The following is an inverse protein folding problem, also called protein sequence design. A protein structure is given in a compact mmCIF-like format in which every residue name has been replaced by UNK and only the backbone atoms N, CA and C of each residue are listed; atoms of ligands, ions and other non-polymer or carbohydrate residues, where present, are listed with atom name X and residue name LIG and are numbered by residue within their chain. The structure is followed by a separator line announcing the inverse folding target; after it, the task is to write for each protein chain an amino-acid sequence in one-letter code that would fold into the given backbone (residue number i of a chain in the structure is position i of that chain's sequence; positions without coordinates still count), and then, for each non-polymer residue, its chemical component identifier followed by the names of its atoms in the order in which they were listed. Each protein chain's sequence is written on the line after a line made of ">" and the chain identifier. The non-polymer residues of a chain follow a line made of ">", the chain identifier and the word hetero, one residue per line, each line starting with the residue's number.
data_IF_172669482261
#
_entry.id   IF_172669482261
#
_cell.length_a   1.000
_cell.length_b   1.000
_cell.length_c   1.000
_cell.angle_alpha   90.00
_cell.angle_beta   90.00
_cell.angle_gamma   90.00
#
_symmetry.space_group_name_H-M   'P 1'
#
loop_
_entity.id
_entity.type
_entity.pdbx_description
1 polymer ?
#
# COMPACT_ATOMS: atom_id res chain seq x y z
N UNK A 1 -9.75 6.64 1.68
CA UNK A 1 -10.31 6.56 2.69
C UNK A 1 -9.65 5.17 3.90
N UNK A 2 -8.47 5.00 2.77
CA UNK A 2 -7.54 3.47 3.92
C UNK A 2 -6.34 4.20 4.78
N UNK A 3 -6.37 5.74 4.22
CA UNK A 3 -4.88 5.99 5.03
C UNK A 3 -4.99 6.64 6.57
N UNK A 4 -6.25 7.16 6.72
CA UNK A 4 -6.27 7.64 8.36
C UNK A 4 -6.68 6.08 9.23
N UNK A 5 -6.74 4.91 8.50
CA UNK A 5 -6.86 3.53 9.21
C UNK A 5 -5.46 3.19 10.16
N UNK A 6 -4.41 3.33 8.67
CA UNK A 6 -3.12 3.38 9.30
C UNK A 6 -2.71 3.52 10.48
N UNK A 7 -3.06 4.90 11.01
CA UNK A 7 -2.14 5.16 12.42
C UNK A 7 -3.42 5.50 13.46
N UNK A 8 -4.66 5.14 13.14
CA UNK A 8 -5.73 4.14 14.13
C UNK A 8 -5.49 2.85 14.33
N UNK A 9 -4.71 1.97 13.48
CA UNK A 9 -4.26 0.76 14.11
C UNK A 9 -3.04 0.28 14.80
N UNK A 10 -2.34 1.44 15.01
CA UNK A 10 -1.19 0.93 15.69
C UNK A 10 -1.63 1.40 16.91
N UNK A 11 -2.23 2.01 17.30
CA UNK A 11 -2.87 2.29 18.67
C UNK A 11 -3.93 1.75 18.77
N UNK A 12 -4.89 0.54 18.07
CA UNK A 12 -5.30 0.21 18.30
C UNK A 12 -5.08 -1.49 18.60
N UNK A 13 -3.35 -1.77 18.08
CA UNK A 13 -3.21 -3.35 17.83
C UNK A 13 -2.13 -2.57 19.29
N UNK A 14 -1.93 -1.60 19.74
CA UNK A 14 -1.09 -1.38 21.16
C UNK A 14 -2.02 -1.54 22.40
N UNK A 15 -3.63 -0.49 22.30
CA UNK A 15 -4.43 -0.98 23.09
C UNK A 15 -4.80 -2.46 23.26
N UNK A 16 -4.71 -3.53 22.33
CA UNK A 16 -5.06 -4.79 22.43
C UNK A 16 -4.21 -5.83 23.14
N UNK A 17 -2.88 -5.30 22.83
CA UNK A 17 -1.48 -6.05 23.75
C UNK A 17 -1.86 -5.75 24.88
N UNK A 18 -2.16 -4.44 25.51
CA UNK A 18 -2.30 -3.47 26.83
C UNK A 18 -3.09 -4.79 27.50
N UNK A 19 -4.09 -4.44 26.75
CA UNK A 19 -5.55 -5.48 27.22
C UNK A 19 -5.01 -6.70 27.76
N UNK A 20 -4.20 -7.37 26.58
CA UNK A 20 -3.84 -8.42 27.26
C UNK A 20 -2.49 -8.95 28.08
N UNK A 21 -2.31 -7.92 28.40
CA UNK A 21 -0.95 -7.99 29.47
C UNK A 21 -1.75 -7.59 30.72
N UNK A 22 -2.62 -6.53 30.65
CA UNK A 22 -3.36 -6.48 32.32
C UNK A 22 -4.02 -7.91 32.30
N UNK A 23 -4.36 -8.27 31.52
CA UNK A 23 -5.70 -9.68 31.69
C UNK A 23 -4.97 -10.47 32.21
N UNK A 24 -3.74 -10.85 31.77
CA UNK A 24 -2.67 -11.81 32.41
C UNK A 24 -2.14 -11.63 33.67
N UNK A 25 -1.65 -10.33 33.88
CA UNK A 25 -1.28 -10.20 35.16
C UNK A 25 -2.07 -10.32 36.10
N UNK A 26 -3.31 -9.60 35.96
CA UNK A 26 -4.35 -9.66 37.06
C UNK A 26 -5.08 -10.94 37.26
N UNK A 27 -4.99 -11.79 36.28
CA UNK A 27 -4.95 -13.42 36.27
C UNK A 27 -4.08 -14.27 36.98
N UNK A 28 -2.70 -13.66 37.28
CA UNK A 28 -1.66 -14.12 37.95
C UNK A 28 -1.86 -13.72 38.95
N UNK A 29 -2.36 -12.64 39.72
CA UNK A 29 -2.27 -11.35 41.04
C UNK A 29 -3.50 -12.49 41.56
N UNK A 30 -4.82 -12.95 41.06
CA UNK A 30 -5.92 -13.46 41.57
C UNK A 30 -5.63 -15.41 41.83
N UNK A 31 -4.10 -15.92 41.63
CA UNK A 31 -3.91 -16.89 41.54
C UNK A 31 -4.52 -18.03 40.60
N UNK A 32 -5.03 -17.91 39.75
CA UNK A 32 -6.14 -18.24 38.65
C UNK A 32 -4.88 -19.68 37.93
N UNK A 33 -5.57 -20.35 37.45
CA UNK A 33 -4.86 -21.08 36.28
C UNK A 33 -5.39 -20.74 35.28
N UNK A 34 -4.09 -20.42 34.50
CA UNK A 34 -4.30 -19.85 32.82
C UNK A 34 -5.48 -20.30 32.30
N UNK A 35 -5.98 -21.93 31.82
CA UNK A 35 -6.87 -22.46 31.38
C UNK A 35 -8.56 -21.66 31.97
N UNK A 36 -8.71 -21.28 33.29
CA UNK A 36 -10.01 -20.67 34.16
C UNK A 36 -10.24 -19.23 33.30
N UNK A 37 -8.84 -18.19 33.15
CA UNK A 37 -8.82 -17.28 32.84
C UNK A 37 -9.63 -17.16 30.76
N UNK A 38 -8.73 -18.34 30.33
CA UNK A 38 -9.25 -18.70 28.51
C UNK A 38 -10.72 -19.00 28.63
N UNK A 39 -11.45 -19.59 29.62
CA UNK A 39 -12.77 -20.44 29.88
C UNK A 39 -13.81 -19.26 30.30
N UNK A 40 -13.28 -17.76 30.86
CA UNK A 40 -13.87 -16.92 31.32
C UNK A 40 -13.87 -15.68 30.10
N UNK A 41 -12.59 -15.14 30.28
CA UNK A 41 -12.63 -14.47 28.92
C UNK A 41 -12.22 -14.89 27.08
N UNK A 42 -12.63 -16.16 26.88
CA UNK A 42 -12.64 -16.91 25.71
C UNK A 42 -13.66 -16.67 24.49
N UNK A 43 -14.59 -15.86 24.95
CA UNK A 43 -15.28 -15.24 23.75
C UNK A 43 -15.17 -13.95 23.55
N UNK A 44 -14.41 -12.68 24.67
CA UNK A 44 -13.69 -11.38 24.21
C UNK A 44 -12.76 -12.01 23.71
N UNK A 45 -12.00 -12.74 24.13
CA UNK A 45 -10.33 -12.84 23.31
C UNK A 45 -10.83 -13.19 21.69
N UNK A 46 -11.52 -13.93 21.78
CA UNK A 46 -12.48 -14.92 20.39
C UNK A 46 -12.30 -13.09 19.19
N UNK A 47 -13.62 -12.69 19.66
CA UNK A 47 -14.26 -11.38 19.12
C UNK A 47 -12.93 -10.32 18.98
N UNK A 48 -12.34 -9.93 19.94
CA UNK A 48 -10.68 -9.09 19.84
C UNK A 48 -10.06 -9.60 18.66
N UNK A 49 -9.48 -10.85 18.68
CA UNK A 49 -8.79 -11.61 17.47
C UNK A 49 -9.69 -11.34 16.07
N UNK A 50 -10.43 -11.47 15.98
CA UNK A 50 -11.12 -11.43 15.14
C UNK A 50 -11.56 -9.63 14.29
N UNK A 51 -11.72 -9.20 15.69
CA UNK A 51 -11.70 -7.81 14.46
C UNK A 51 -10.02 -7.20 14.89
N UNK A 52 -8.87 -7.78 15.18
CA UNK A 52 -7.74 -7.30 15.19
C UNK A 52 -7.28 -8.09 13.74
N UNK A 53 -8.03 -8.99 12.90
CA UNK A 53 -7.28 -9.62 11.88
C UNK A 53 -8.34 -8.85 10.68
N UNK A 54 -9.50 -8.71 11.03
CA UNK A 54 -9.98 -8.02 10.45
C UNK A 54 -9.46 -6.67 10.03
N UNK A 55 -9.37 -5.83 10.55
CA UNK A 55 -8.81 -4.86 10.82
C UNK A 55 -7.20 -4.90 10.02
N UNK A 56 -6.21 -5.97 10.17
CA UNK A 56 -5.41 -5.87 9.72
C UNK A 56 -4.89 -6.58 8.44
N UNK A 57 -6.17 -7.27 8.15
CA UNK A 57 -6.21 -8.06 6.81
C UNK A 57 -5.80 -7.56 5.49
N UNK A 58 -6.41 -5.98 5.64
CA UNK A 58 -6.09 -5.27 3.96
C UNK A 58 -4.60 -4.82 3.63
N UNK A 59 -3.85 -4.44 4.73
CA UNK A 59 -2.53 -3.70 4.99
C UNK A 59 -1.55 -5.26 5.04
N UNK A 60 -2.06 -6.34 5.16
CA UNK A 60 -1.16 -7.66 5.06
C UNK A 60 -1.53 -7.77 3.34
N UNK A 61 -2.69 -7.96 2.93
CA UNK A 61 -2.78 -8.16 1.48
C UNK A 61 -2.15 -7.35 0.61
N UNK A 62 -2.05 -6.01 1.20
CA UNK A 62 -1.30 -5.00 0.31
C UNK A 62 0.07 -5.11 0.12
N UNK A 63 0.60 -6.36 1.24
CA UNK A 63 2.27 -6.02 1.68
C UNK A 63 2.20 -7.23 0.59
N UNK A 64 1.50 -8.43 0.54
CA UNK A 64 1.49 -9.32 0.00
C UNK A 64 1.33 -9.33 -1.65
N UNK A 65 0.79 -8.46 -2.08
CA UNK A 65 0.04 -8.19 -3.75
C UNK A 65 1.21 -8.08 -4.43
N UNK A 66 1.37 -7.77 -5.53
CA UNK A 66 2.33 -7.85 -6.50
C UNK A 66 1.99 -6.40 -6.92
N UNK A 67 3.13 -5.46 -6.72
CA UNK A 67 3.03 -4.25 -7.33
C UNK A 67 2.45 -4.37 -8.84
N UNK A 68 2.89 -5.35 -9.73
CA UNK A 68 1.83 -5.06 -11.05
C UNK A 68 0.55 -5.40 -10.88
N UNK A 69 0.35 -6.19 -10.37
CA UNK A 69 -0.96 -6.24 -9.76
C UNK A 69 -1.90 -4.88 -9.52
N UNK A 70 -1.28 -4.45 -8.48
CA UNK A 70 -1.85 -3.07 -7.81
C UNK A 70 -1.94 -2.20 -8.76
N UNK A 71 -0.91 -1.94 -9.82
CA UNK A 71 -1.15 -1.13 -10.78
C UNK A 71 -1.92 -1.35 -11.86
N UNK A 72 -2.09 -2.76 -12.35
CA UNK A 72 -2.95 -3.18 -13.43
C UNK A 72 -4.75 -3.19 -12.79
N UNK A 73 -4.96 -2.65 -11.39
CA UNK A 73 -6.19 -2.74 -11.04
C UNK A 73 -6.51 -1.50 -11.34
N UNK A 74 -5.95 -0.04 -11.56
CA UNK A 74 -5.91 1.13 -12.52
C UNK A 74 -6.14 1.32 -13.80
N UNK A 75 -5.58 0.13 -14.74
CA UNK A 75 -5.53 0.15 -15.95
C UNK A 75 -5.97 0.99 -16.87
N UNK A 76 -6.99 1.29 -17.02
CA UNK A 76 -8.08 2.30 -17.78
C UNK A 76 -8.55 2.92 -17.41
N UNK A 77 -8.48 3.15 -15.76
CA UNK A 77 -9.03 4.51 -15.37
C UNK A 77 -7.66 5.31 -15.06
N UNK A 78 -6.54 5.32 -15.59
CA UNK A 78 -4.80 5.50 -15.50
C UNK A 78 -5.35 6.79 -16.58
N UNK A 79 -5.75 8.05 -16.24
CA UNK A 79 -5.01 9.35 -17.42
C UNK A 79 -3.88 9.16 -18.01
N UNK A 80 -3.44 9.08 -19.14
CA UNK A 80 -2.16 9.17 -19.35
C UNK A 80 -1.62 10.98 -19.05
N UNK A 81 -0.77 10.93 -18.22
CA UNK A 81 -0.81 12.58 -18.05
C UNK A 81 1.05 12.20 -19.09
N UNK A 82 0.71 13.60 -19.16
CA UNK A 82 1.94 13.77 -20.41
C UNK A 82 3.39 14.12 -19.47
N UNK A 83 4.58 13.57 -19.69
CA UNK A 83 5.59 13.82 -18.76
C UNK A 83 6.22 14.47 -18.10
N UNK A 84 5.68 15.68 -18.69
CA UNK A 84 5.78 17.31 -18.32
C UNK A 84 5.55 17.54 -16.68
N UNK A 85 4.29 16.64 -16.46
CA UNK A 85 4.24 16.92 -14.86
C UNK A 85 4.52 16.46 -14.08
N UNK A 86 5.70 15.36 -14.38
CA UNK A 86 6.17 14.71 -13.61
C UNK A 86 7.74 15.69 -13.36
N UNK A 87 8.07 16.16 -14.96
CA UNK A 87 9.61 16.75 -14.61
C UNK A 87 9.54 17.16 -12.92
N UNK A 88 8.20 18.39 -13.05
CA UNK A 88 8.57 19.48 -11.89
C UNK A 88 8.23 18.66 -10.27
N UNK A 89 7.86 17.70 -10.34
CA UNK A 89 7.36 17.08 -9.13
C UNK A 89 8.07 16.15 -8.37
N UNK A 90 9.05 16.80 -7.46
CA UNK A 90 9.91 15.90 -6.89
C UNK A 90 9.47 15.22 -5.17
N UNK A 91 9.92 13.69 -5.44
CA UNK A 91 9.36 13.24 -3.41
C UNK A 91 10.65 13.75 -3.08
N UNK A 92 9.81 13.63 -1.98
CA UNK A 92 10.71 14.16 -0.69
C UNK A 92 11.28 12.55 -0.34
N UNK A 93 10.43 11.77 0.01
CA UNK A 93 10.86 10.56 0.55
C UNK A 93 10.33 9.32 -0.32
N UNK A 94 10.67 7.95 -0.67
CA UNK A 94 10.31 7.12 -1.50
C UNK A 94 11.01 5.78 -0.56
N UNK A 95 9.95 5.34 -0.27
CA UNK A 95 10.26 3.88 0.03
C UNK A 95 10.08 2.66 -0.56
N UNK A 96 10.63 2.28 -1.54
CA UNK A 96 10.81 0.79 -2.72
C UNK A 96 10.20 -0.30 -1.98
N UNK A 97 10.30 -0.55 -0.64
CA UNK A 97 9.98 -1.97 0.06
C UNK A 97 8.54 -1.94 0.13
N UNK A 98 8.18 -0.69 0.67
CA UNK A 98 6.73 -0.27 1.20
C UNK A 98 6.09 0.23 0.18
N UNK A 99 6.29 0.71 -1.31
CA UNK A 99 6.27 1.19 -2.05
C UNK A 99 5.18 2.01 -1.89
N UNK A 100 5.83 3.35 -1.13
CA UNK A 100 5.17 4.08 -0.32
C UNK A 100 5.94 5.56 -0.56
N UNK A 101 5.55 6.88 -0.93
CA UNK A 101 6.31 7.81 -0.85
C UNK A 101 5.32 8.96 -0.28
N UNK A 102 6.22 10.11 0.31
CA UNK A 102 5.83 11.37 0.27
C UNK A 102 6.56 12.24 -0.09
N UNK A 103 5.47 13.11 -0.12
CA UNK A 103 5.63 14.63 -0.93
C UNK A 103 5.22 15.90 -0.18
N UNK A 104 5.88 16.84 -0.06
CA UNK A 104 6.10 17.73 0.85
C UNK A 104 5.65 18.73 -0.42
N UNK A 105 4.33 19.32 -0.92
CA UNK A 105 4.26 20.12 -1.81
C UNK A 105 4.88 21.69 -1.35
N UNK A 106 5.58 22.25 -2.08
CA UNK A 106 6.35 23.56 -1.36
C UNK A 106 4.95 24.68 -1.19
N UNK A 107 4.31 24.73 -2.19
CA UNK A 107 3.09 25.63 -2.26
C UNK A 107 1.85 25.81 -0.91
N UNK A 108 1.71 24.41 -1.11
CA UNK A 108 0.26 24.16 0.05
C UNK A 108 1.03 23.99 1.32
N UNK A 109 2.21 23.85 1.56
CA UNK A 109 2.45 23.18 3.21
C UNK A 109 2.35 21.71 3.38
N UNK A 110 0.99 21.12 2.94
CA UNK A 110 0.28 19.74 3.01
C UNK A 110 1.32 18.99 2.93
N UNK A 111 1.81 17.83 3.55
CA UNK A 111 2.61 16.28 3.55
C UNK A 111 1.14 15.28 2.69
N UNK A 112 1.80 15.10 1.40
CA UNK A 112 0.79 14.51 0.69
C UNK A 112 1.67 12.77 0.82
N UNK A 113 0.74 11.67 0.97
CA UNK A 113 1.22 10.44 0.92
C UNK A 113 0.37 9.58 -0.32
N UNK A 114 1.58 8.90 -0.80
CA UNK A 114 1.03 7.94 -1.93
C UNK A 114 1.37 6.84 -1.88
N UNK A 115 0.54 5.86 -2.17
CA UNK A 115 0.96 4.08 -2.34
C UNK A 115 0.29 3.82 -3.44
N UNK A 116 0.45 2.94 -4.12
CA UNK A 116 -0.45 2.52 -5.46
C UNK A 116 -1.93 1.94 -5.35
N UNK A 117 -2.18 2.16 -3.95
CA UNK A 117 -3.59 1.65 -3.81
C UNK A 117 -4.89 3.34 -3.45
N UNK A 118 -3.50 4.07 -3.68
CA UNK A 118 -4.22 5.46 -3.65
C UNK A 118 -3.10 6.77 -2.96
N UNK A 119 -3.96 7.68 -2.83
CA UNK A 119 -3.39 8.92 -2.57
C UNK A 119 -4.10 10.32 -2.08
N UNK A 120 -3.73 10.78 -0.62
CA UNK A 120 -3.96 11.41 0.04
C UNK A 120 -4.33 13.28 -0.71
N UNK A 121 -4.59 13.00 -2.04
CA UNK A 121 -4.25 14.15 -2.68
C UNK A 121 -6.01 15.03 -3.12
N UNK A 122 -6.27 16.03 -3.47
CA UNK A 122 -7.61 16.43 -3.40
C UNK A 122 -8.13 15.46 -4.83
N UNK A 123 -6.97 15.93 -5.87
CA UNK A 123 -7.71 15.47 -7.13
C UNK A 123 -7.67 13.51 -7.14
N UNK A 124 -6.85 12.98 -6.07
CA UNK A 124 -7.59 11.50 -5.97
C UNK A 124 -8.77 11.55 -5.43
N UNK A 125 -9.05 12.28 -4.38
CA UNK A 125 -10.28 12.09 -3.67
C UNK A 125 -11.11 12.28 -4.40
N UNK A 126 -11.63 13.66 -5.20
CA UNK A 126 -12.37 13.92 -6.66
C UNK A 126 -12.77 13.09 -7.23
N UNK A 127 -11.44 12.46 -8.08
CA UNK A 127 -11.97 11.86 -9.39
C UNK A 127 -11.51 10.23 -8.74
N UNK A 128 -11.37 9.65 -8.44
CA UNK A 128 -11.03 7.79 -7.53
C UNK A 128 -10.16 7.56 -8.70
N UNK A 129 -9.41 8.07 -9.14
CA UNK A 129 -8.94 7.90 -10.15
C UNK A 129 -7.27 8.04 -10.21
N UNK A 130 -6.01 7.14 -10.69
CA UNK A 130 -4.98 7.01 -10.22
C UNK A 130 -4.22 9.22 -10.47
N UNK A 131 -4.08 9.65 -9.57
CA UNK A 131 -3.50 10.70 -9.84
C UNK A 131 -2.12 11.23 -10.04
N UNK A 132 -1.32 12.23 -10.46
CA UNK A 132 -0.09 12.38 -10.74
C UNK A 132 1.12 11.28 -10.01
N UNK A 133 0.64 11.81 -8.77
CA UNK A 133 1.87 11.43 -7.47
C UNK A 133 1.63 9.51 -7.67
N UNK A 134 0.82 8.84 -8.20
CA UNK A 134 0.44 7.55 -7.91
C UNK A 134 1.43 7.10 -9.66
N UNK A 135 1.08 7.80 -10.96
CA UNK A 135 2.05 7.52 -11.54
C UNK A 135 3.73 7.48 -11.66
N UNK A 136 4.45 8.85 -10.72
CA UNK A 136 5.43 9.07 -11.05
C UNK A 136 6.04 7.80 -9.90
N UNK A 137 5.09 7.40 -8.71
CA UNK A 137 5.24 6.22 -7.78
C UNK A 137 5.64 4.59 -8.62
N UNK A 138 4.60 4.66 -9.67
CA UNK A 138 4.51 3.28 -10.69
C UNK A 138 5.95 3.81 -11.29
N UNK A 139 6.21 5.04 -11.87
CA UNK A 139 7.48 4.98 -13.05
C UNK A 139 8.52 4.65 -12.11
N UNK A 140 8.76 5.68 -10.41
CA UNK A 140 10.08 5.19 -9.89
C UNK A 140 9.92 3.73 -9.54
N UNK A 141 8.98 2.74 -9.98
CA UNK A 141 9.25 1.34 -9.77
C UNK A 141 9.21 0.56 -10.61
N UNK A 142 9.21 1.42 -11.73
CA UNK A 142 9.26 0.46 -13.28
C UNK A 142 8.07 -0.45 -13.39
N UNK A 143 6.85 0.12 -13.19
CA UNK A 143 5.29 -0.36 -13.38
C UNK A 143 4.77 0.23 -14.46
N UNK A 144 5.21 1.76 -14.89
CA UNK A 144 4.40 2.69 -15.35
C UNK A 144 5.02 2.44 -16.97
N UNK A 145 4.66 1.91 -18.16
CA UNK A 145 4.73 1.71 -19.45
C UNK A 145 4.57 3.16 -19.60
N UNK A 146 5.51 3.93 -20.48
CA UNK A 146 5.70 4.81 -21.02
C UNK A 146 5.31 4.53 -22.59
N UNK A 147 4.78 5.39 -23.13
CA UNK A 147 4.20 4.99 -24.74
C UNK A 147 5.94 4.61 -25.79
N UNK A 148 7.08 5.20 -24.65
CA UNK A 148 8.50 5.49 -25.21
C UNK A 148 8.93 4.18 -25.30
N UNK A 149 8.58 3.24 -24.00
CA UNK A 149 9.09 1.69 -23.88
C UNK A 149 8.39 1.04 -24.48
N UNK A 150 7.49 1.47 -24.65
CA UNK A 150 6.60 0.29 -25.70
C UNK A 150 6.58 0.55 -27.23
N UNK A 151 7.41 1.37 -27.60
CA UNK A 151 8.43 1.48 -28.76
C UNK A 151 9.75 0.45 -28.82
N UNK A 152 10.56 0.92 -27.98
CA UNK A 152 12.31 0.16 -27.58
C UNK A 152 11.35 -1.29 -27.38
N UNK A 153 10.63 -1.81 -26.50
CA UNK A 153 10.40 -3.20 -26.60
C UNK A 153 9.87 -3.85 -27.65
N UNK A 154 9.09 -3.39 -28.23
CA UNK A 154 8.28 -3.82 -29.27
C UNK A 154 9.28 -4.31 -30.65
N UNK A 155 10.57 -3.14 -31.09
CA UNK A 155 11.59 -3.12 -31.58
C UNK A 155 12.48 -4.38 -31.62
N UNK A 156 13.00 -4.47 -30.09
CA UNK A 156 13.57 -5.83 -29.61
C UNK A 156 12.87 -7.39 -29.86
N UNK A 157 11.99 -7.18 -29.70
CA UNK A 157 11.21 -8.00 -29.84
C UNK A 157 10.73 -9.06 -31.18
N UNK A 158 10.66 -7.55 -31.93
CA UNK A 158 10.89 -7.60 -33.51
C UNK A 158 12.47 -8.09 -34.19
N UNK A 159 13.70 -7.71 -33.70
CA UNK A 159 14.63 -7.90 -33.84
C UNK A 159 14.96 -9.56 -33.78
N UNK A 160 14.69 -9.87 -32.34
CA UNK A 160 14.97 -10.99 -32.28
C UNK A 160 14.24 -12.28 -33.11
N UNK A 161 13.38 -12.09 -33.32
CA UNK A 161 12.24 -12.77 -33.95
C UNK A 161 12.84 -12.74 -35.22
N UNK A 162 13.42 -11.73 -36.11
CA UNK A 162 14.33 -11.67 -37.51
C UNK A 162 15.39 -12.54 -37.49
N UNK A 163 16.65 -12.59 -36.40
CA UNK A 163 17.47 -13.04 -36.31
C UNK A 163 16.60 -14.68 -36.32
N UNK A 164 16.03 -15.16 -35.44
CA UNK A 164 15.58 -16.34 -35.28
C UNK A 164 15.10 -17.03 -36.88
N UNK A 165 14.63 -16.34 -37.84
CA UNK A 165 14.07 -16.87 -38.91
C UNK A 165 15.51 -16.52 -40.36
N UNK A 166 16.80 -15.90 -39.89
CA UNK A 166 17.63 -16.25 -40.93
C UNK A 166 18.33 -17.36 -40.24
N UNK A 167 18.22 -18.54 -38.62
CA UNK A 167 19.13 -19.51 -39.11
C UNK A 167 18.31 -20.95 -39.23
N UNK A 168 17.10 -20.78 -39.67
CA UNK A 168 16.46 -21.89 -39.82
C UNK A 168 16.63 -22.19 -41.49
#
# INVERSE_FOLDING_TARGET
>A
MNFYISKFRYKLAFAFLAGIVIMIVNGLIMGMPFLAIFKQYGIVFLVLAAMGVYLWYPAFKYRRTDSKTLWQRWGYLGRKKERKEFEDFHFQYVHKKTRYAMTKEPDKGYRTMTTLEGCNCVEFRKNHAPCVHMCKLADILGLYETSEQKATNNDEEKSEKEEKVCYQ
#
